data_IF_930356900200
#
_entry.id   IF_930356900200
#
_cell.length_a   1.000
_cell.length_b   1.000
_cell.length_c   1.000
_cell.angle_alpha   90.00
_cell.angle_beta   90.00
_cell.angle_gamma   90.00
#
_symmetry.space_group_name_H-M   'P 1'
#
loop_
_entity.id
_entity.type
_entity.pdbx_description
1 polymer ?
#
# COMPACT_ATOMS: atom_id res chain seq x y z
N UNK A 1 -19.29 -45.51 -5.99
CA UNK A 1 -18.32 -45.86 -4.75
C UNK A 1 -17.41 -44.15 -4.28
N UNK A 2 -17.48 -43.91 -3.59
CA UNK A 2 -17.16 -42.57 -3.35
C UNK A 2 -15.39 -42.45 -2.94
N UNK A 3 -14.85 -41.97 -3.53
CA UNK A 3 -13.05 -41.81 -3.12
C UNK A 3 -13.12 -40.48 -2.26
N UNK A 4 -12.40 -41.17 -1.31
CA UNK A 4 -11.86 -39.94 -0.21
C UNK A 4 -10.96 -38.90 -0.70
N UNK A 5 -11.32 -37.91 -0.90
CA UNK A 5 -10.26 -36.63 -1.04
C UNK A 5 -9.50 -36.47 0.56
N UNK A 6 -8.16 -36.06 -0.15
CA UNK A 6 -7.25 -35.56 1.04
C UNK A 6 -7.19 -34.51 1.41
N UNK A 7 -7.92 -34.00 2.60
CA UNK A 7 -7.66 -32.33 3.01
C UNK A 7 -6.21 -32.32 3.11
N UNK A 8 -5.66 -31.17 2.11
CA UNK A 8 -4.35 -30.67 2.54
C UNK A 8 -4.36 -28.74 3.42
N UNK A 9 -3.71 -28.87 4.49
CA UNK A 9 -3.32 -27.90 5.37
C UNK A 9 -2.61 -26.84 4.22
N UNK A 10 -2.72 -26.00 4.20
CA UNK A 10 -1.52 -24.72 4.14
C UNK A 10 -1.32 -23.95 5.38
N UNK A 11 -0.39 -23.16 5.58
CA UNK A 11 0.40 -22.33 5.98
C UNK A 11 -0.22 -20.29 5.81
N UNK A 12 -0.43 -19.71 6.32
CA UNK A 12 0.46 -18.43 5.88
C UNK A 12 1.24 -17.62 7.29
N UNK A 13 2.16 -17.30 7.16
CA UNK A 13 3.08 -16.81 7.29
C UNK A 13 3.49 -15.36 7.42
N UNK A 14 3.45 -14.78 8.01
CA UNK A 14 3.51 -12.89 8.15
C UNK A 14 4.06 -12.64 9.32
N UNK A 15 5.19 -11.49 8.50
CA UNK A 15 6.36 -11.17 9.35
C UNK A 15 6.53 -9.88 10.08
N UNK A 16 6.65 -9.32 11.16
CA UNK A 16 6.05 -8.54 12.21
C UNK A 16 7.16 -7.35 11.46
N UNK A 17 6.94 -5.89 11.53
CA UNK A 17 7.89 -5.11 11.11
C UNK A 17 8.22 -4.20 12.36
N UNK A 18 9.54 -4.21 12.68
CA UNK A 18 9.92 -3.37 13.89
C UNK A 18 10.44 -2.46 13.21
N UNK A 19 9.76 -1.03 13.14
CA UNK A 19 10.95 0.22 12.68
C UNK A 19 10.88 1.63 13.51
N UNK A 20 12.06 2.74 13.43
CA UNK A 20 12.57 3.15 14.39
C UNK A 20 12.80 4.38 13.42
N UNK A 21 12.35 5.15 14.05
CA UNK A 21 12.92 7.27 13.45
C UNK A 21 12.85 7.94 14.45
N UNK A 22 14.04 8.62 14.26
CA UNK A 22 15.09 9.99 14.78
C UNK A 22 14.53 11.52 14.34
N UNK A 23 14.64 12.06 14.89
CA UNK A 23 14.61 13.59 14.67
C UNK A 23 15.30 14.21 15.61
N UNK A 24 16.37 15.00 15.31
CA UNK A 24 16.87 16.29 16.19
C UNK A 24 17.00 17.32 15.98
N UNK A 25 17.18 18.32 17.34
CA UNK A 25 16.75 19.59 17.53
C UNK A 25 18.29 20.09 18.11
N UNK A 26 18.78 21.27 17.67
CA UNK A 26 19.72 21.86 18.64
C UNK A 26 19.10 23.23 19.43
N UNK A 27 19.58 23.30 20.62
CA UNK A 27 18.97 24.34 21.01
C UNK A 27 19.07 25.98 20.89
N UNK A 28 20.32 25.78 19.95
CA UNK A 28 20.90 27.10 19.34
C UNK A 28 19.30 27.76 17.94
N UNK A 29 18.70 26.37 17.59
CA UNK A 29 18.50 26.78 16.60
C UNK A 29 16.53 26.63 17.10
N UNK A 30 16.56 26.64 17.99
CA UNK A 30 15.09 26.66 19.19
C UNK A 30 15.25 28.50 19.39
N UNK A 31 16.42 28.68 19.94
CA UNK A 31 16.39 30.00 20.11
C UNK A 31 16.39 30.84 19.18
N UNK A 32 17.06 31.19 17.99
CA UNK A 32 16.91 31.30 16.44
C UNK A 32 15.61 31.71 16.04
N UNK A 33 14.69 30.44 16.13
CA UNK A 33 13.46 30.10 15.22
C UNK A 33 12.41 31.25 16.12
N UNK A 34 12.21 32.10 15.90
CA UNK A 34 11.11 32.85 16.22
C UNK A 34 10.04 32.42 15.82
N UNK A 35 9.35 31.61 17.40
CA UNK A 35 7.96 31.02 17.16
C UNK A 35 7.69 29.89 17.62
N UNK A 36 8.93 29.58 18.88
CA UNK A 36 8.76 28.07 19.93
C UNK A 36 9.31 26.96 19.35
N UNK A 37 9.07 25.87 20.32
CA UNK A 37 9.94 24.62 20.70
C UNK A 37 9.81 23.87 19.13
N UNK A 38 10.73 23.32 18.63
CA UNK A 38 11.00 22.49 17.23
C UNK A 38 10.66 21.07 17.33
N UNK A 39 10.76 20.81 18.69
CA UNK A 39 10.55 19.57 19.47
C UNK A 39 9.03 19.22 19.54
N UNK A 40 8.25 20.42 19.77
CA UNK A 40 6.95 20.40 19.72
C UNK A 40 6.47 20.07 18.32
N UNK A 41 6.88 20.78 17.54
CA UNK A 41 6.58 20.48 16.07
C UNK A 41 6.84 19.39 15.41
N UNK A 42 8.16 18.95 15.37
CA UNK A 42 8.20 17.48 15.23
C UNK A 42 7.38 16.35 15.97
N UNK A 43 7.00 16.47 17.41
CA UNK A 43 5.47 15.70 17.91
C UNK A 43 4.51 15.48 17.25
N UNK A 44 4.18 16.93 16.65
CA UNK A 44 2.95 16.80 16.24
C UNK A 44 2.84 16.30 14.15
N UNK A 45 4.24 16.00 14.02
CA UNK A 45 4.48 15.95 12.57
C UNK A 45 4.33 14.06 12.89
N UNK A 46 4.74 13.28 13.83
CA UNK A 46 5.33 11.92 13.92
C UNK A 46 4.05 10.99 13.48
N UNK A 47 2.53 11.65 13.72
CA UNK A 47 1.85 10.76 13.55
C UNK A 47 1.53 10.59 11.85
N UNK A 48 1.74 12.08 11.34
CA UNK A 48 1.44 11.96 9.67
C UNK A 48 2.47 11.21 9.15
N UNK A 49 4.09 11.48 9.45
CA UNK A 49 5.10 10.43 9.10
C UNK A 49 5.04 9.01 9.03
N UNK A 50 3.98 8.55 10.68
CA UNK A 50 3.90 6.78 10.41
C UNK A 50 2.88 6.73 9.63
N UNK A 51 1.74 7.39 9.30
CA UNK A 51 1.01 7.29 8.43
C UNK A 51 1.17 6.90 6.95
N UNK A 52 2.40 7.84 6.86
CA UNK A 52 3.19 8.33 5.10
C UNK A 52 3.85 6.38 4.67
N UNK A 53 4.56 5.96 6.22
CA UNK A 53 5.43 4.98 6.34
C UNK A 53 4.38 3.59 5.77
N UNK A 54 3.01 3.65 6.65
CA UNK A 54 2.06 2.31 6.62
C UNK A 54 1.58 2.22 4.84
N UNK A 55 1.08 3.87 4.35
CA UNK A 55 0.83 3.67 3.54
C UNK A 55 1.61 3.11 2.21
N UNK A 56 3.06 3.66 2.46
CA UNK A 56 4.20 3.17 1.26
C UNK A 56 4.39 2.00 1.38
N UNK A 57 4.54 1.37 2.84
CA UNK A 57 4.62 -0.29 2.88
C UNK A 57 3.56 -1.04 2.33
N UNK A 58 2.26 -0.75 2.28
CA UNK A 58 0.86 -1.35 1.89
C UNK A 58 1.33 -1.21 0.57
N UNK A 59 1.58 -0.50 -0.46
CA UNK A 59 1.78 0.09 -1.61
C UNK A 59 2.82 -1.24 -2.09
N UNK A 60 4.16 -1.20 -1.52
CA UNK A 60 5.46 -2.28 -1.57
C UNK A 60 4.94 -3.28 -2.07
N UNK A 61 3.72 -3.87 -0.58
CA UNK A 61 3.73 -5.50 -0.66
C UNK A 61 2.63 -5.83 -1.65
N UNK A 62 1.64 -4.57 -1.79
CA UNK A 62 0.95 -4.98 -3.02
C UNK A 62 1.88 -5.02 -4.77
N UNK A 63 2.72 -4.02 -5.03
CA UNK A 63 3.77 -4.49 -5.67
C UNK A 63 4.24 -5.86 -5.45
N UNK A 64 5.08 -6.14 -4.66
CA UNK A 64 5.75 -7.42 -4.39
C UNK A 64 4.83 -8.68 -4.77
N UNK A 65 2.92 -8.51 -4.05
CA UNK A 65 2.51 -9.49 -4.90
C UNK A 65 2.21 -9.50 -5.87
N UNK A 66 2.09 -8.27 -6.60
CA UNK A 66 1.59 -8.19 -8.27
C UNK A 66 2.73 -8.82 -8.91
N UNK A 67 4.10 -8.38 -8.64
CA UNK A 67 5.26 -9.15 -9.17
C UNK A 67 5.57 -10.60 -8.85
N UNK A 68 5.02 -11.32 -7.79
CA UNK A 68 5.43 -12.64 -7.56
C UNK A 68 3.91 -13.40 -8.62
N UNK A 69 2.74 -12.49 -8.34
CA UNK A 69 1.70 -13.44 -9.13
C UNK A 69 2.06 -13.29 -10.75
N UNK A 70 2.53 -12.72 -11.02
CA UNK A 70 2.96 -12.61 -13.14
C UNK A 70 4.43 -13.43 -13.17
N UNK A 71 5.49 -13.87 -11.79
CA UNK A 71 6.69 -14.93 -11.88
C UNK A 71 6.45 -16.00 -11.50
N UNK A 72 5.16 -16.40 -10.79
CA UNK A 72 5.03 -17.83 -10.29
C UNK A 72 3.30 -18.09 -10.59
N UNK A 73 2.44 -17.29 -10.81
CA UNK A 73 1.23 -17.44 -10.78
C UNK A 73 0.35 -17.35 -12.18
N UNK A 74 1.14 -17.32 -13.40
CA UNK A 74 0.98 -16.69 -14.70
C UNK A 74 -0.06 -15.60 -14.81
N UNK A 75 0.17 -14.87 -13.43
CA UNK A 75 -0.56 -13.20 -13.86
C UNK A 75 -2.03 -13.77 -13.47
N UNK A 76 -2.37 -14.45 -13.03
CA UNK A 76 -3.93 -14.92 -12.86
C UNK A 76 -4.84 -13.98 -12.20
N UNK A 77 -4.53 -13.08 -11.21
CA UNK A 77 -4.63 -11.46 -10.73
C UNK A 77 -4.54 -10.45 -11.56
N UNK A 78 -4.01 -10.65 -12.27
CA UNK A 78 -3.71 -9.21 -13.46
C UNK A 78 -4.22 -9.12 -14.36
N UNK A 79 -5.54 -8.22 -14.61
CA UNK A 79 -5.72 -7.78 -16.59
C UNK A 79 -4.68 -6.46 -16.89
N UNK A 80 -3.70 -6.80 -17.66
CA UNK A 80 -3.25 -6.13 -18.49
C UNK A 80 -3.74 -5.48 -19.95
N UNK A 81 -4.48 -4.01 -19.23
CA UNK A 81 -4.76 -3.93 -20.96
C UNK A 81 -3.87 -2.75 -21.54
N UNK A 82 -2.85 -2.38 -21.30
CA UNK A 82 -1.62 -1.27 -21.61
C UNK A 82 -1.48 -2.18 -23.25
N UNK A 83 -1.00 -1.35 -23.83
CA UNK A 83 -0.60 -1.40 -25.10
C UNK A 83 0.83 -0.08 -25.50
N UNK A 84 1.68 -0.33 -25.90
CA UNK A 84 3.13 0.36 -26.24
C UNK A 84 2.91 1.64 -26.73
N UNK A 85 1.55 1.73 -27.30
CA UNK A 85 0.74 3.15 -27.83
C UNK A 85 -0.64 3.00 -26.97
N UNK A 86 -0.54 4.44 -26.08
CA UNK A 86 -2.33 4.37 -25.22
C UNK A 86 -2.83 4.67 -26.61
N UNK A 87 -4.07 4.08 -26.68
CA UNK A 87 -5.20 4.51 -27.11
C UNK A 87 -6.19 4.55 -25.83
N UNK A 88 -7.75 5.31 -26.43
CA UNK A 88 -8.68 5.20 -25.75
C UNK A 88 -9.33 3.93 -24.92
N UNK A 89 -8.91 2.50 -25.99
CA UNK A 89 -9.41 1.16 -25.07
C UNK A 89 -7.96 0.77 -24.51
N UNK A 90 -6.60 1.16 -24.59
CA UNK A 90 -5.78 0.76 -23.63
C UNK A 90 -6.07 1.76 -21.73
N UNK A 91 -6.71 2.57 -21.71
CA UNK A 91 -6.96 3.19 -21.00
C UNK A 91 -7.86 2.87 -19.79
N UNK A 92 -8.15 3.42 -18.40
CA UNK A 92 -9.21 3.19 -17.62
C UNK A 92 -10.60 3.40 -18.28
N UNK A 93 -11.11 2.20 -18.35
CA UNK A 93 -12.49 1.79 -18.79
C UNK A 93 -13.21 0.67 -17.74
N UNK A 94 -15.05 1.28 -18.11
CA UNK A 94 -15.66 0.03 -17.48
C UNK A 94 -15.20 -1.55 -17.99
N UNK A 95 -14.83 -1.60 -18.82
CA UNK A 95 -14.63 -3.02 -19.87
C UNK A 95 -13.37 -3.37 -19.14
N UNK A 96 -12.66 -2.83 -18.62
CA UNK A 96 -11.00 -2.65 -18.64
C UNK A 96 -11.44 -3.33 -16.97
N UNK A 97 -11.57 -2.68 -16.66
CA UNK A 97 -12.32 -2.99 -14.50
C UNK A 97 -12.87 -4.31 -14.51
N UNK A 98 -14.29 -4.41 -14.91
CA UNK A 98 -15.02 -5.72 -14.93
C UNK A 98 -13.78 -6.81 -15.88
N UNK A 99 -13.25 -6.70 -16.52
CA UNK A 99 -12.07 -7.77 -17.00
C UNK A 99 -11.49 -8.17 -16.11
N UNK A 100 -10.79 -6.88 -15.04
CA UNK A 100 -10.02 -7.18 -14.24
C UNK A 100 -10.91 -7.60 -12.81
N UNK A 101 -11.49 -7.48 -12.29
CA UNK A 101 -13.10 -7.64 -11.37
C UNK A 101 -13.22 -8.98 -11.52
N UNK A 102 -13.31 -9.50 -12.81
CA UNK A 102 -13.98 -11.28 -13.34
C UNK A 102 -12.57 -11.96 -12.93
N UNK A 103 -11.30 -11.77 -12.74
CA UNK A 103 -10.31 -12.49 -12.75
C UNK A 103 -10.83 -13.21 -11.31
N UNK A 104 -11.92 -13.12 -10.68
CA UNK A 104 -12.25 -13.85 -9.75
C UNK A 104 -12.97 -14.74 -10.03
N UNK A 105 -13.56 -14.67 -10.99
CA UNK A 105 -14.80 -15.25 -11.50
C UNK A 105 -15.89 -15.11 -10.92
N UNK A 106 -16.64 -15.99 -9.98
CA UNK A 106 -17.91 -16.07 -9.57
C UNK A 106 -17.67 -15.07 -7.72
N UNK A 107 -16.78 -15.11 -7.93
CA UNK A 107 -16.56 -14.52 -6.07
C UNK A 107 -15.96 -12.57 -6.98
N UNK A 108 -16.05 -12.45 -7.82
CA UNK A 108 -15.73 -10.89 -7.85
C UNK A 108 -16.88 -9.91 -6.95
N UNK A 109 -18.37 -10.27 -6.69
CA UNK A 109 -18.59 -9.56 -5.75
C UNK A 109 -17.80 -9.01 -4.37
N UNK A 110 -16.85 -9.84 -4.07
CA UNK A 110 -16.14 -9.34 -2.51
C UNK A 110 -15.43 -8.52 -2.97
N UNK A 111 -15.27 -7.95 -4.13
CA UNK A 111 -14.35 -6.62 -4.39
C UNK A 111 -15.27 -5.76 -3.89
N UNK A 112 -14.65 -4.25 -2.89
CA UNK A 112 -15.12 -3.32 -2.56
C UNK A 112 -14.56 -1.97 -2.79
N UNK A 113 -13.38 -2.16 -3.20
CA UNK A 113 -12.66 -0.58 -3.29
C UNK A 113 -11.65 -0.92 -4.47
N UNK A 114 -11.19 0.20 -5.10
CA UNK A 114 -10.16 0.31 -6.15
C UNK A 114 -9.27 1.46 -5.87
N UNK A 115 -8.08 0.82 -5.73
CA UNK A 115 -6.95 2.24 -5.56
C UNK A 115 -6.63 2.69 -6.80
N UNK A 116 -6.68 3.81 -6.97
CA UNK A 116 -5.95 4.36 -8.55
C UNK A 116 -4.79 5.42 -8.41
N UNK A 117 -4.26 5.55 -9.10
CA UNK A 117 -3.04 6.75 -9.30
C UNK A 117 -4.17 8.60 -9.70
N UNK A 118 -3.64 9.49 -9.37
CA UNK A 118 -4.78 10.85 -9.68
C UNK A 118 -4.85 10.78 -10.93
N UNK A 119 -4.27 10.39 -12.01
CA UNK A 119 -3.84 10.51 -13.64
C UNK A 119 -5.41 9.58 -13.84
N UNK A 120 -5.45 8.30 -13.56
CA UNK A 120 -6.30 7.34 -13.72
C UNK A 120 -7.64 8.06 -12.86
N UNK A 121 -7.51 8.68 -11.89
CA UNK A 121 -8.89 9.12 -11.45
C UNK A 121 -9.18 10.64 -12.38
N UNK A 122 -8.59 11.51 -12.99
CA UNK A 122 -8.97 12.48 -13.36
C UNK A 122 -9.96 11.65 -14.73
N UNK A 123 -9.24 10.56 -15.14
CA UNK A 123 -9.55 10.42 -16.88
C UNK A 123 -11.19 9.50 -16.18
N UNK A 124 -11.19 8.96 -14.99
CA UNK A 124 -12.52 8.40 -14.45
C UNK A 124 -13.73 9.89 -13.95
N UNK A 125 -13.19 10.77 -13.98
CA UNK A 125 -14.01 11.77 -13.80
C UNK A 125 -14.25 12.63 -15.21
N UNK A 126 -13.17 12.81 -16.11
CA UNK A 126 -13.14 13.30 -17.33
C UNK A 126 -14.73 12.63 -18.12
N UNK A 127 -14.68 10.88 -17.56
CA UNK A 127 -14.96 10.10 -18.64
C UNK A 127 -16.91 10.30 -18.37
N UNK A 128 -17.07 10.87 -16.83
CA UNK A 128 -18.58 11.00 -16.16
C UNK A 128 -18.82 9.35 -15.50
N UNK A 129 -17.46 8.89 -15.27
CA UNK A 129 -17.93 7.47 -14.34
C UNK A 129 -17.85 7.80 -13.01
N UNK A 130 -17.61 8.72 -12.36
CA UNK A 130 -17.63 8.55 -10.50
C UNK A 130 -19.12 9.44 -10.14
N UNK A 131 -19.56 8.21 -9.17
CA UNK A 131 -21.02 8.62 -8.15
C UNK A 131 -20.33 8.88 -6.78
N UNK A 132 -21.07 9.86 -6.56
CA UNK A 132 -20.80 10.26 -5.38
C UNK A 132 -21.91 9.59 -4.08
N UNK A 133 -21.61 9.42 -3.44
CA UNK A 133 -22.32 8.57 -2.16
C UNK A 133 -22.50 10.02 -1.08
N UNK A 134 -23.26 10.20 -1.03
CA UNK A 134 -23.64 11.63 -0.03
C UNK A 134 -23.54 10.90 1.56
N UNK A 135 -22.68 11.68 2.75
CA UNK A 135 -22.76 11.20 4.10
C UNK A 135 -23.99 11.57 4.53
N UNK A 136 -24.18 11.62 6.16
CA UNK A 136 -25.11 11.68 6.78
C UNK A 136 -25.52 13.14 6.76
N UNK A 137 -24.75 13.87 6.56
CA UNK A 137 -25.37 15.67 6.18
C UNK A 137 -25.74 15.87 4.90
N UNK A 138 -25.82 15.00 3.83
CA UNK A 138 -26.15 15.42 2.67
C UNK A 138 -24.97 15.54 1.69
N UNK A 139 -23.58 15.47 2.70
CA UNK A 139 -22.65 16.20 1.04
C UNK A 139 -21.88 14.94 0.32
N UNK A 140 -21.66 15.26 -0.35
CA UNK A 140 -21.34 13.90 -1.43
C UNK A 140 -19.59 14.11 -1.50
N UNK A 141 -19.09 13.31 -0.81
CA UNK A 141 -17.35 13.03 0.01
C UNK A 141 -17.02 11.58 -0.92
N UNK A 142 -17.67 10.47 -0.74
CA UNK A 142 -17.20 9.44 -1.15
C UNK A 142 -17.57 9.29 -2.80
N UNK A 143 -16.33 9.37 -3.37
CA UNK A 143 -16.29 8.85 -4.76
C UNK A 143 -16.47 7.68 -4.90
N UNK A 144 -17.28 6.88 -5.36
CA UNK A 144 -17.27 5.40 -6.16
C UNK A 144 -17.81 5.06 -7.36
N UNK A 145 -17.23 3.57 -7.97
CA UNK A 145 -17.08 3.51 -9.26
C UNK A 145 -17.69 2.06 -9.24
N UNK A 146 -18.83 1.73 -10.03
CA UNK A 146 -19.87 0.88 -10.66
C UNK A 146 -20.27 -0.07 -8.32
N UNK A 147 -20.37 0.94 -7.89
CA UNK A 147 -20.31 0.91 -6.57
C UNK A 147 -19.01 0.22 -5.66
N UNK A 148 -17.88 0.37 -6.52
CA UNK A 148 -16.83 0.11 -5.33
C UNK A 148 -16.52 1.95 -4.72
N UNK A 149 -15.54 1.70 -3.67
CA UNK A 149 -15.01 2.71 -3.60
C UNK A 149 -13.57 3.34 -4.15
N UNK A 150 -13.46 4.76 -4.64
CA UNK A 150 -12.32 4.84 -5.05
C UNK A 150 -11.59 5.48 -4.54
N UNK A 151 -10.10 5.23 -4.33
CA UNK A 151 -8.98 5.50 -3.39
C UNK A 151 -7.87 5.87 -4.06
N UNK A 152 -7.46 7.43 -4.15
CA UNK A 152 -6.54 8.41 -4.80
C UNK A 152 -5.10 7.81 -4.00
N UNK A 153 -4.18 7.51 -4.79
CA UNK A 153 -2.98 7.74 -4.12
C UNK A 153 -2.09 7.44 -5.37
N UNK A 154 -0.82 8.86 -5.55
CA UNK A 154 0.07 9.01 -6.11
C UNK A 154 1.52 7.64 -5.77
N UNK A 155 1.45 7.29 -4.92
CA UNK A 155 2.45 5.82 -4.68
C UNK A 155 2.11 4.56 -5.24
N UNK A 156 0.98 4.89 -5.78
CA UNK A 156 0.98 3.42 -7.15
C UNK A 156 1.94 3.60 -7.78
N UNK A 157 2.07 2.28 -8.35
CA UNK A 157 3.12 1.88 -9.27
C UNK A 157 2.61 2.75 -10.67
N UNK A 158 3.43 3.61 -11.15
CA UNK A 158 3.99 4.16 -12.38
C UNK A 158 5.08 3.25 -13.11
N UNK A 159 4.96 2.82 -14.56
CA UNK A 159 5.96 2.47 -15.46
C UNK A 159 6.06 3.62 -16.27
N UNK A 160 6.67 4.01 -16.85
CA UNK A 160 7.04 5.12 -17.77
C UNK A 160 8.07 4.37 -18.80
N UNK A 161 7.98 3.91 -19.81
CA UNK A 161 8.95 3.69 -21.15
C UNK A 161 9.00 5.29 -21.73
N UNK A 162 10.46 5.22 -22.04
CA UNK A 162 10.98 6.32 -22.69
C UNK A 162 10.54 6.41 -23.66
N UNK A 163 10.31 5.09 -24.51
CA UNK A 163 9.82 5.38 -25.42
C UNK A 163 8.09 5.07 -26.57
N UNK A 164 7.66 4.79 -25.45
CA UNK A 164 6.32 4.29 -25.94
C UNK A 164 4.78 5.24 -24.73
N UNK A 165 4.92 4.17 -23.36
CA UNK A 165 3.61 4.99 -22.93
C UNK A 165 3.74 4.58 -21.57
N UNK A 166 3.45 5.40 -20.53
CA UNK A 166 2.88 5.31 -19.03
C UNK A 166 2.03 4.29 -18.85
N UNK A 167 2.09 3.39 -17.87
CA UNK A 167 1.23 2.51 -17.42
C UNK A 167 1.53 2.44 -16.20
N UNK A 168 -0.59 2.96 -15.48
CA UNK A 168 -0.46 2.82 -14.33
C UNK A 168 -0.84 1.76 -14.04
N UNK A 169 -0.57 1.15 -12.68
CA UNK A 169 -1.35 0.08 -11.81
C UNK A 169 -2.33 0.83 -10.72
N UNK A 170 -3.80 -0.36 -10.75
CA UNK A 170 -4.53 -0.09 -10.32
C UNK A 170 -4.97 -1.22 -9.67
N UNK A 171 -5.40 -1.30 -8.24
CA UNK A 171 -5.26 -2.21 -6.99
C UNK A 171 -7.06 -2.04 -6.52
N UNK A 172 -7.13 -3.47 -6.59
CA UNK A 172 -8.42 -3.51 -6.58
C UNK A 172 -8.78 -4.55 -5.50
N UNK A 173 -9.60 -4.50 -4.47
CA UNK A 173 -9.25 -5.13 -3.22
C UNK A 173 -11.29 -5.28 -2.96
N UNK A 174 -11.17 -6.31 -2.20
CA UNK A 174 -11.73 -6.40 -0.60
C UNK A 174 -11.83 -6.58 0.36
N UNK A 175 -13.04 -6.59 1.41
CA UNK A 175 -12.64 -6.32 2.90
C UNK A 175 -11.74 -7.47 3.37
N UNK A 176 -10.96 -7.20 3.96
CA UNK A 176 -9.74 -8.65 4.55
C UNK A 176 -8.78 -9.00 3.70
N UNK A 177 -8.59 -8.07 2.56
CA UNK A 177 -7.81 -8.44 1.69
C UNK A 177 -6.20 -8.36 2.11
N UNK A 178 -6.18 -7.28 2.75
CA UNK A 178 -4.73 -6.90 3.75
C UNK A 178 -5.04 -7.40 5.45
N UNK A 179 -4.54 -8.28 5.95
CA UNK A 179 -4.24 -7.87 7.65
C UNK A 179 -3.65 -6.99 8.48
N UNK A 180 -3.93 -6.03 9.12
CA UNK A 180 -2.98 -5.36 10.11
C UNK A 180 -3.32 -5.32 11.41
N UNK A 181 -2.25 -5.49 11.54
CA UNK A 181 -1.92 -5.42 13.46
C UNK A 181 -0.66 -4.41 14.36
N UNK A 182 -1.19 -4.19 14.95
CA UNK A 182 -0.60 -3.34 15.81
C UNK A 182 0.39 -3.65 17.10
N UNK A 183 1.59 -3.56 17.67
CA UNK A 183 2.46 -4.13 18.29
C UNK A 183 2.60 -3.08 19.22
N UNK A 184 3.09 -3.06 20.52
CA UNK A 184 3.10 -2.05 21.37
C UNK A 184 4.90 -2.06 21.81
N UNK A 185 6.15 -1.15 21.19
CA UNK A 185 7.39 -1.58 21.81
C UNK A 185 7.34 -0.90 23.32
N UNK A 186 8.53 -1.41 23.55
CA UNK A 186 8.54 -1.86 25.17
C UNK A 186 8.69 0.00 25.43
N UNK A 187 9.51 0.86 24.47
CA UNK A 187 9.99 2.32 24.34
C UNK A 187 9.19 2.87 23.34
N UNK A 188 7.51 3.15 23.10
CA UNK A 188 7.57 3.60 21.98
C UNK A 188 7.95 5.18 21.47
N UNK A 189 8.39 5.81 22.58
CA UNK A 189 8.57 7.10 22.21
C UNK A 189 9.91 7.44 23.13
N UNK A 190 11.02 8.10 23.24
CA UNK A 190 11.54 8.18 23.97
C UNK A 190 12.44 9.71 23.46
N UNK A 191 13.55 10.56 24.63
CA UNK A 191 14.24 11.51 23.87
C UNK A 191 15.29 11.82 24.79
N UNK A 192 16.32 11.98 24.14
CA UNK A 192 17.74 11.67 24.87
C UNK A 192 18.06 13.56 24.69
N UNK A 193 18.96 13.43 25.74
CA UNK A 193 19.92 15.11 25.69
C UNK A 193 21.00 14.49 25.24
N UNK A 194 21.64 15.22 24.63
CA UNK A 194 23.29 15.07 24.74
C UNK A 194 23.51 16.90 24.93
N UNK A 195 24.39 17.34 26.16
CA UNK A 195 24.57 18.67 26.46
C UNK A 195 25.48 19.08 25.74
N UNK A 196 26.89 18.02 25.07
CA UNK A 196 27.95 18.55 25.03
C UNK A 196 28.03 18.77 23.44
N UNK A 197 26.95 18.45 22.52
CA UNK A 197 26.47 18.54 21.28
C UNK A 197 26.28 19.74 20.92
N UNK A 198 26.24 20.38 19.52
CA UNK A 198 25.26 21.45 18.83
C UNK A 198 26.13 22.99 19.79
N UNK A 199 27.29 23.08 19.48
CA UNK A 199 27.93 24.44 19.35
C UNK A 199 28.07 25.02 21.43
N UNK A 200 27.88 23.83 22.04
CA UNK A 200 27.95 24.01 23.50
C UNK A 200 26.20 24.52 23.99
N UNK A 201 25.29 24.15 23.18
CA UNK A 201 23.83 24.48 23.73
C UNK A 201 22.99 23.04 23.95
N UNK A 202 23.36 22.57 23.00
CA UNK A 202 23.12 20.91 23.63
C UNK A 202 21.96 20.75 22.21
N UNK A 203 21.55 19.22 22.06
CA UNK A 203 20.81 18.55 21.17
C UNK A 203 20.45 17.24 21.60
N UNK A 204 18.79 17.89 20.99
CA UNK A 204 17.40 16.82 21.64
C UNK A 204 17.38 16.09 20.95
N UNK A 205 17.15 14.45 20.94
CA UNK A 205 17.04 13.93 19.94
C UNK A 205 15.60 13.16 20.93
N UNK A 206 14.61 12.70 19.60
CA UNK A 206 13.24 12.47 19.65
C UNK A 206 13.85 11.26 19.24
N UNK A 207 13.50 9.62 19.46
CA UNK A 207 13.17 8.64 18.81
C UNK A 207 11.72 8.12 18.91
N UNK A 208 11.15 7.73 17.73
CA UNK A 208 10.15 7.11 17.65
C UNK A 208 10.29 5.49 16.99
N UNK A 209 9.40 4.73 17.89
CA UNK A 209 9.77 3.33 17.25
C UNK A 209 8.06 3.24 17.54
N UNK A 210 7.72 1.92 16.07
CA UNK A 210 6.53 1.33 15.92
C UNK A 210 6.66 -0.14 15.45
N UNK A 211 5.73 -0.81 15.93
CA UNK A 211 6.32 -2.35 15.76
C UNK A 211 4.81 -2.43 14.80
N UNK A 212 4.54 -3.35 14.08
CA UNK A 212 3.09 -3.33 13.10
C UNK A 212 3.34 -5.08 12.42
N UNK A 213 2.35 -5.33 12.10
CA UNK A 213 2.14 -6.65 10.78
C UNK A 213 1.19 -6.20 9.69
N UNK A 214 2.09 -5.70 8.82
CA UNK A 214 1.31 -5.68 7.61
C UNK A 214 0.87 -7.44 7.15
N UNK A 215 0.31 -7.74 6.41
CA UNK A 215 -0.08 -9.17 5.65
C UNK A 215 -0.96 -9.14 4.81
N UNK A 216 -0.60 -9.48 3.55
CA UNK A 216 -1.63 -9.70 2.50
C UNK A 216 -2.37 -11.02 2.43
N UNK A 217 -3.57 -11.33 2.86
CA UNK A 217 -4.21 -12.83 2.66
C UNK A 217 -4.27 -13.50 1.84
N UNK A 218 -4.22 -14.33 2.11
CA UNK A 218 -3.86 -15.53 1.12
C UNK A 218 -2.04 -15.87 0.29
N UNK A 219 -1.32 -15.05 1.28
CA UNK A 219 0.50 -14.95 0.79
C UNK A 219 1.02 -15.84 2.12
N UNK A 220 2.16 -15.89 1.73
CA UNK A 220 3.11 -16.53 2.88
C UNK A 220 4.57 -15.37 2.37
N UNK A 221 5.21 -15.13 3.79
CA UNK A 221 6.18 -14.68 3.32
C UNK A 221 7.29 -15.86 3.39
N UNK A 222 8.39 -15.70 2.64
CA UNK A 222 9.00 -16.24 2.05
C UNK A 222 10.57 -16.07 2.07
N UNK A 223 10.74 -14.83 2.31
CA UNK A 223 11.96 -13.75 2.01
C UNK A 223 12.29 -13.66 3.33
N UNK A 224 13.47 -13.61 3.29
CA UNK A 224 14.69 -13.02 4.76
C UNK A 224 15.51 -11.59 4.20
N UNK A 225 14.97 -10.76 5.56
CA UNK A 225 15.13 -9.40 5.23
C UNK A 225 16.47 -9.39 5.48
N UNK A 226 17.62 -8.75 4.76
CA UNK A 226 18.77 -7.76 5.52
C UNK A 226 18.70 -7.54 6.75
N UNK A 227 18.14 -6.66 7.12
CA UNK A 227 17.80 -6.05 8.44
C UNK A 227 16.99 -6.83 8.84
N UNK A 228 16.64 -6.48 10.43
CA UNK A 228 15.52 -6.89 10.94
C UNK A 228 14.20 -6.47 10.64
N UNK A 229 13.77 -5.49 9.80
CA UNK A 229 12.84 -5.44 8.62
C UNK A 229 13.13 -5.38 7.62
N UNK A 230 11.91 -5.64 6.59
CA UNK A 230 12.45 -5.59 5.52
C UNK A 230 12.27 -4.19 4.94
N UNK A 231 13.27 -3.41 4.06
CA UNK A 231 12.83 -2.41 3.14
C UNK A 231 11.92 -2.29 2.50
N UNK A 232 11.38 -1.21 1.54
CA UNK A 232 10.64 -1.14 0.45
C UNK A 232 10.79 -2.09 -0.50
N UNK A 233 11.78 -1.76 -0.92
CA UNK A 233 12.47 -2.89 -2.17
C UNK A 233 12.39 -4.29 -2.04
N UNK A 234 12.32 -4.94 -0.86
CA UNK A 234 12.14 -5.88 -0.38
C UNK A 234 11.50 -6.45 -0.26
N UNK A 235 10.17 -5.41 0.35
CA UNK A 235 8.66 -5.96 -0.13
C UNK A 235 8.72 -5.76 -1.29
N UNK A 236 8.52 -5.37 -2.37
CA UNK A 236 8.56 -5.43 -3.99
C UNK A 236 8.68 -6.14 -4.31
N UNK A 237 9.91 -7.27 -3.96
CA UNK A 237 10.42 -8.30 -4.28
C UNK A 237 9.03 -9.39 -4.73
N UNK A 238 9.50 -10.02 -6.00
CA UNK A 238 8.31 -11.18 -5.99
C UNK A 238 9.05 -12.51 -5.13
N UNK A 239 10.48 -12.33 -4.82
CA UNK A 239 11.21 -13.82 -3.75
C UNK A 239 10.46 -13.53 -2.61
N UNK A 240 9.97 -12.39 -2.28
CA UNK A 240 9.63 -12.44 -0.68
C UNK A 240 8.20 -12.92 -0.49
N UNK A 241 7.17 -13.41 -1.74
CA UNK A 241 5.96 -13.75 -1.19
C UNK A 241 5.39 -14.99 -2.14
N UNK A 242 4.77 -15.46 -1.50
CA UNK A 242 4.43 -17.31 -2.53
C UNK A 242 2.97 -17.41 -2.07
N UNK A 243 2.10 -17.50 -3.10
CA UNK A 243 0.54 -18.04 -2.65
C UNK A 243 0.71 -18.85 -2.33
N UNK A 244 -0.37 -18.95 -1.13
CA UNK A 244 -0.80 -20.66 -0.52
C UNK A 244 -2.00 -20.89 -0.68
N UNK A 245 -3.02 -20.29 -1.19
CA UNK A 245 -3.98 -20.50 -1.48
C UNK A 245 -4.99 -19.79 -3.25
N UNK A 246 -6.22 -20.93 -2.81
CA UNK A 246 -6.56 -20.52 -4.45
C UNK A 246 -6.92 -19.30 -5.35
N UNK A 247 -6.59 -19.30 -6.15
CA UNK A 247 -7.05 -17.48 -6.81
C UNK A 247 -8.52 -17.28 -6.14
N UNK A 248 -9.81 -17.63 -6.10
CA UNK A 248 -10.55 -17.68 -5.61
C UNK A 248 -10.98 -16.69 -4.30
N UNK A 249 -10.01 -17.18 -3.64
CA UNK A 249 -10.18 -16.78 -2.20
C UNK A 249 -9.09 -15.36 -1.78
N UNK A 250 -8.77 -15.09 -2.72
CA UNK A 250 -7.60 -13.75 -2.74
C UNK A 250 -8.29 -12.78 -3.08
N UNK A 251 -9.38 -12.13 -1.98
CA UNK A 251 -9.59 -10.70 -2.69
C UNK A 251 -8.82 -9.93 -3.08
N UNK A 252 -8.66 -9.82 -4.26
CA UNK A 252 -7.34 -8.43 -4.69
C UNK A 252 -7.31 -9.09 -6.46
N UNK A 253 -7.98 -8.02 -6.94
CA UNK A 253 -7.24 -8.04 -9.06
C UNK A 253 -6.37 -6.31 -9.13
N UNK A 254 -5.34 -6.85 -9.75
CA UNK A 254 -4.72 -5.75 -10.46
C UNK A 254 -5.41 -5.13 -11.68
N UNK A 255 -5.23 -4.07 -12.21
CA UNK A 255 -5.86 -3.81 -13.91
C UNK A 255 -4.73 -2.69 -13.79
N UNK A 256 -3.73 -3.18 -14.98
CA UNK A 256 -2.86 -2.59 -15.30
C UNK A 256 -3.25 -1.28 -17.12
N UNK A 257 -3.11 -0.22 -16.76
CA UNK A 257 -3.65 0.63 -18.09
C UNK A 257 -2.63 1.71 -18.41
N UNK A 258 -2.87 2.60 -19.47
CA UNK A 258 -2.44 3.53 -20.18
C UNK A 258 -2.92 4.91 -19.53
#
# INVERSE_FOLDING_TARGET
>A
TSTAQKIVQGEQIGRKAFLNQSWSETDLASELALGGDAMTRIRARTDTYWRRQWQRRLIATMNGVLADNIANDAGDMVYDASLDTATTASGFTRSNFTSAAFTLGDAYDELTAIAVHSVVYKRMVDNDDIDFIPDSQGNMTIPTFLGHRVIVDDGLPVETDSVYSTKYTSVIFGAGAVGFGEGTPANPVEVDRQPAQGNGGGVEILFSRKTYLLHPFGFKDTGTPAATSYTLAELEAAATWDRVVERKNCPLAFLITN
#
